data_IF_267630621241
#
_entry.id   IF_267630621241
#
_cell.length_a   1.000
_cell.length_b   1.000
_cell.length_c   1.000
_cell.angle_alpha   90.00
_cell.angle_beta   90.00
_cell.angle_gamma   90.00
#
_symmetry.space_group_name_H-M   'P 1'
#
loop_
_entity.id
_entity.type
_entity.pdbx_description
1 polymer ?
#
# COMPACT_ATOMS: atom_id res chain seq x y z
N UNK A 1 -21.51 -18.76 -24.42
CA UNK A 1 -21.66 -18.60 -23.06
C UNK A 1 -22.92 -17.17 -23.18
N UNK A 2 -23.66 -17.59 -21.98
CA UNK A 2 -24.92 -17.06 -21.60
C UNK A 2 -24.74 -15.84 -21.03
N UNK A 3 -25.61 -14.97 -20.88
CA UNK A 3 -25.48 -14.16 -19.64
C UNK A 3 -25.64 -14.48 -18.50
N UNK A 4 -26.67 -15.75 -18.05
CA UNK A 4 -26.28 -15.98 -16.58
C UNK A 4 -25.01 -16.97 -16.58
N UNK A 5 -24.26 -17.58 -17.41
CA UNK A 5 -23.22 -18.56 -17.02
C UNK A 5 -22.08 -17.17 -16.79
N UNK A 6 -22.01 -16.09 -17.27
CA UNK A 6 -20.87 -15.05 -17.07
C UNK A 6 -21.28 -14.18 -14.96
N UNK A 7 -22.75 -14.15 -14.92
CA UNK A 7 -22.90 -13.51 -13.57
C UNK A 7 -22.56 -14.53 -12.67
N UNK A 8 -22.73 -15.94 -13.25
CA UNK A 8 -22.39 -16.64 -11.73
C UNK A 8 -21.17 -16.81 -11.81
N UNK A 9 -20.43 -16.86 -12.63
CA UNK A 9 -18.76 -16.63 -12.87
C UNK A 9 -17.97 -15.28 -12.01
N UNK A 10 -18.59 -14.20 -12.10
CA UNK A 10 -18.32 -13.11 -11.73
C UNK A 10 -18.45 -13.22 -10.43
N UNK A 11 -19.63 -13.56 -9.55
CA UNK A 11 -19.89 -14.12 -8.62
C UNK A 11 -19.21 -14.91 -7.08
N UNK A 12 -18.63 -15.76 -8.16
CA UNK A 12 -17.36 -16.91 -7.49
C UNK A 12 -16.54 -16.10 -7.43
N UNK A 13 -15.68 -15.48 -8.49
CA UNK A 13 -14.42 -14.80 -8.50
C UNK A 13 -13.89 -13.60 -7.75
N UNK A 14 -15.68 -13.09 -7.26
CA UNK A 14 -15.31 -11.92 -6.17
C UNK A 14 -15.04 -12.53 -5.18
N UNK A 15 -15.76 -13.80 -4.15
CA UNK A 15 -15.58 -14.98 -3.47
C UNK A 15 -14.00 -15.03 -3.02
N UNK A 16 -13.28 -15.44 -4.28
CA UNK A 16 -12.36 -15.79 -4.14
C UNK A 16 -11.23 -14.47 -4.33
N UNK A 17 -11.07 -13.75 -4.62
CA UNK A 17 -10.60 -12.12 -4.31
C UNK A 17 -10.65 -11.89 -2.91
N UNK A 18 -12.05 -11.82 -2.69
CA UNK A 18 -11.34 -11.38 -1.19
C UNK A 18 -10.72 -12.89 0.11
N UNK A 19 -10.60 -13.95 -0.57
CA UNK A 19 -9.91 -15.08 -0.16
C UNK A 19 -8.38 -14.50 -0.32
N UNK A 20 -7.77 -13.67 -1.10
CA UNK A 20 -6.32 -13.35 -1.00
C UNK A 20 -5.86 -12.52 0.14
N UNK A 21 -5.70 -13.17 1.04
CA UNK A 21 -4.27 -12.19 1.90
C UNK A 21 -3.21 -12.17 1.13
N UNK A 22 -2.51 -10.81 1.29
CA UNK A 22 -1.19 -10.49 1.39
C UNK A 22 -0.27 -10.35 2.43
N UNK A 23 0.90 -10.40 2.48
CA UNK A 23 1.93 -11.03 3.63
C UNK A 23 2.33 -9.22 4.07
N UNK A 24 2.29 -9.14 4.69
CA UNK A 24 3.34 -7.75 5.77
C UNK A 24 4.44 -7.95 4.56
N UNK A 25 4.73 -6.89 3.95
CA UNK A 25 5.89 -6.15 3.35
C UNK A 25 6.57 -4.93 4.45
N UNK A 26 7.65 -5.41 4.55
CA UNK A 26 8.46 -4.20 5.05
C UNK A 26 8.45 -3.07 4.57
N UNK A 27 8.32 -1.76 4.80
CA UNK A 27 7.99 -0.61 4.22
C UNK A 27 9.28 0.33 4.55
N UNK A 28 10.20 0.83 3.60
CA UNK A 28 11.29 1.35 3.50
C UNK A 28 11.39 3.20 2.80
N UNK A 29 11.90 3.96 3.72
CA UNK A 29 11.42 5.12 3.19
C UNK A 29 13.19 5.92 2.79
N UNK A 30 13.29 6.92 2.09
CA UNK A 30 14.76 7.45 1.89
C UNK A 30 14.63 8.95 3.25
N UNK A 31 15.76 8.81 3.91
CA UNK A 31 15.59 9.63 5.11
C UNK A 31 16.85 10.71 4.48
N UNK A 32 18.40 10.40 4.64
CA UNK A 32 19.20 11.63 4.48
C UNK A 32 20.29 10.68 3.15
N UNK A 33 19.78 10.44 2.05
CA UNK A 33 20.19 10.38 1.02
C UNK A 33 20.31 8.20 0.37
N UNK A 34 20.07 7.55 1.81
CA UNK A 34 19.73 6.19 2.04
C UNK A 34 18.25 5.66 2.68
N UNK A 35 18.14 4.55 1.93
CA UNK A 35 16.76 4.12 2.58
C UNK A 35 17.00 3.24 4.08
N UNK A 36 16.37 3.40 5.00
CA UNK A 36 16.42 2.83 6.39
C UNK A 36 14.36 2.19 6.09
N UNK A 37 14.26 0.83 6.68
CA UNK A 37 13.29 0.65 7.38
C UNK A 37 12.36 2.13 7.80
N UNK A 38 10.84 1.91 8.10
CA UNK A 38 10.64 2.70 8.48
C UNK A 38 9.85 2.23 9.89
N UNK A 39 9.92 0.86 10.28
CA UNK A 39 9.73 0.18 11.46
C UNK A 39 10.82 0.54 12.63
N UNK A 40 12.15 0.86 11.99
CA UNK A 40 13.55 1.44 13.16
C UNK A 40 13.45 2.82 13.50
N UNK A 41 12.63 3.67 13.11
CA UNK A 41 12.08 5.18 13.42
C UNK A 41 12.20 5.51 14.59
N UNK A 42 12.87 5.85 15.31
CA UNK A 42 12.90 6.50 16.89
C UNK A 42 11.77 7.97 16.50
N UNK A 43 11.07 8.47 17.57
CA UNK A 43 10.58 9.30 17.91
C UNK A 43 10.56 10.59 17.50
N UNK A 44 11.41 11.14 17.66
CA UNK A 44 12.33 12.18 16.50
C UNK A 44 12.03 12.38 15.30
N UNK A 45 12.45 11.02 14.60
CA UNK A 45 12.44 11.38 13.21
C UNK A 45 10.88 10.92 12.56
N UNK A 46 9.96 10.32 13.32
CA UNK A 46 8.56 10.60 13.18
C UNK A 46 8.24 11.77 12.77
N UNK A 47 8.39 12.60 14.37
CA UNK A 47 8.38 13.94 13.89
C UNK A 47 8.73 14.93 13.24
N UNK A 48 9.83 14.73 12.97
CA UNK A 48 10.87 15.09 11.79
C UNK A 48 10.06 14.94 10.40
N UNK A 49 10.06 13.52 10.30
CA UNK A 49 8.67 13.48 8.95
C UNK A 49 7.74 13.89 8.25
N UNK A 50 6.76 14.42 9.89
CA UNK A 50 5.34 14.99 9.68
C UNK A 50 6.11 16.28 9.38
N UNK A 51 6.76 16.88 9.74
CA UNK A 51 6.97 18.32 9.03
C UNK A 51 7.43 18.81 7.49
N UNK A 52 7.80 17.43 7.03
CA UNK A 52 8.71 17.14 5.63
C UNK A 52 7.52 17.77 4.65
N UNK A 53 7.45 18.90 3.70
CA UNK A 53 6.38 19.59 2.96
C UNK A 53 6.83 18.55 1.43
N UNK A 54 5.65 18.26 0.84
CA UNK A 54 5.70 17.46 -0.33
C UNK A 54 5.80 18.27 -1.43
N UNK A 55 6.68 17.98 -2.29
CA UNK A 55 6.56 18.91 -4.14
C UNK A 55 4.77 18.20 -4.73
N UNK A 56 4.25 19.37 -4.52
CA UNK A 56 3.36 19.76 -5.47
C UNK A 56 3.18 19.69 -6.57
N UNK A 57 3.64 19.09 -8.12
CA UNK A 57 3.81 20.13 -9.13
C UNK A 57 2.70 20.64 -9.85
N UNK A 58 1.32 20.44 -9.07
CA UNK A 58 0.42 21.30 -10.15
C UNK A 58 -0.55 22.35 -8.68
N UNK A 59 0.76 23.00 -7.87
CA UNK A 59 -0.39 24.30 -7.22
C UNK A 59 0.72 25.29 -8.09
#
# INVERSE_FOLDING_TARGET
MTAQEIASKISELEKQKVKAEGTKCEVYSRVVGYLRPVALWNEGKKEEFKIRKSYCPCK
#
